data_IF_231236709088
#
_entry.id   IF_231236709088
#
_cell.length_a   1.000
_cell.length_b   1.000
_cell.length_c   1.000
_cell.angle_alpha   90.00
_cell.angle_beta   90.00
_cell.angle_gamma   90.00
#
_symmetry.space_group_name_H-M   'P 1'
#
loop_
_entity.id
_entity.type
_entity.pdbx_description
1 polymer ?
#
# COMPACT_ATOMS: atom_id res chain seq x y z
N UNK A 1 33.31 35.48 -48.00
CA UNK A 1 33.09 35.45 -46.89
C UNK A 1 31.84 36.09 -46.02
N UNK A 2 31.59 34.63 -45.35
CA UNK A 2 30.31 35.22 -44.33
C UNK A 2 30.38 35.75 -43.05
N UNK A 3 29.28 37.15 -42.76
CA UNK A 3 29.64 37.91 -41.70
C UNK A 3 29.79 37.29 -40.37
N UNK A 4 30.69 36.98 -39.25
CA UNK A 4 31.09 36.39 -38.00
C UNK A 4 29.48 37.02 -37.61
N UNK A 5 28.23 36.33 -36.76
CA UNK A 5 27.18 36.69 -35.94
C UNK A 5 28.02 36.70 -34.34
N UNK A 6 28.30 38.69 -33.85
CA UNK A 6 28.65 38.50 -32.55
C UNK A 6 27.64 38.53 -32.26
N UNK A 7 26.79 37.06 -31.87
CA UNK A 7 25.86 37.20 -30.63
C UNK A 7 25.49 36.08 -30.42
N UNK A 8 25.07 35.51 -29.39
CA UNK A 8 25.19 34.39 -28.80
C UNK A 8 23.99 33.39 -29.74
N UNK A 9 24.28 32.41 -30.16
CA UNK A 9 23.70 31.92 -31.10
C UNK A 9 21.94 31.60 -30.74
N UNK A 10 21.08 31.18 -31.51
CA UNK A 10 19.84 30.93 -31.17
C UNK A 10 19.37 30.01 -30.31
N UNK A 11 20.42 28.55 -30.05
CA UNK A 11 19.81 27.85 -28.64
C UNK A 11 20.40 28.45 -27.52
N UNK A 12 21.22 29.74 -27.21
CA UNK A 12 21.87 30.25 -26.40
C UNK A 12 20.99 30.79 -25.13
N UNK A 13 20.02 31.27 -25.66
CA UNK A 13 18.78 31.95 -24.52
C UNK A 13 17.76 30.77 -24.78
N UNK A 14 17.67 29.92 -23.49
CA UNK A 14 16.60 29.04 -23.19
C UNK A 14 15.35 29.70 -22.64
N UNK A 15 14.43 30.15 -22.95
CA UNK A 15 13.40 30.40 -21.75
C UNK A 15 13.25 29.62 -20.58
N UNK A 16 12.75 30.04 -19.15
CA UNK A 16 12.26 29.79 -18.18
C UNK A 16 11.07 28.96 -18.64
N UNK A 17 11.39 27.56 -18.18
CA UNK A 17 10.08 26.90 -18.15
C UNK A 17 8.65 27.18 -17.56
N UNK A 18 7.48 27.47 -18.52
CA UNK A 18 6.07 28.09 -17.85
C UNK A 18 6.29 26.78 -16.62
N UNK A 19 6.18 25.52 -16.74
CA UNK A 19 5.82 24.46 -16.14
C UNK A 19 6.79 23.86 -15.28
N UNK A 20 6.97 23.56 -13.83
CA UNK A 20 7.43 23.08 -13.18
C UNK A 20 8.06 23.96 -12.26
N UNK A 21 9.62 23.76 -12.22
CA UNK A 21 10.48 24.46 -11.27
C UNK A 21 11.66 25.76 -12.19
N UNK A 22 11.75 27.13 -11.58
CA UNK A 22 12.42 27.87 -11.86
C UNK A 22 13.87 27.52 -11.68
N UNK A 23 14.85 27.57 -12.90
CA UNK A 23 16.18 27.43 -12.99
C UNK A 23 16.59 25.65 -13.13
N UNK A 24 16.03 25.02 -13.72
CA UNK A 24 16.04 23.72 -14.09
C UNK A 24 17.00 23.40 -15.12
N UNK A 25 18.20 22.48 -14.17
CA UNK A 25 18.82 22.11 -15.15
C UNK A 25 18.29 20.82 -15.93
N UNK A 26 17.97 20.92 -17.16
CA UNK A 26 17.63 19.37 -18.03
C UNK A 26 18.45 18.28 -18.01
N UNK A 27 19.73 18.66 -18.08
CA UNK A 27 20.43 17.42 -17.93
C UNK A 27 20.85 16.68 -16.81
N UNK A 28 19.93 17.07 -15.52
CA UNK A 28 19.89 16.26 -14.79
C UNK A 28 18.86 15.32 -14.26
N UNK A 29 18.61 14.19 -13.97
CA UNK A 29 17.72 13.68 -13.51
C UNK A 29 17.29 14.10 -12.00
N UNK A 30 16.43 14.54 -11.74
CA UNK A 30 15.12 14.36 -10.50
C UNK A 30 14.29 13.82 -10.54
N UNK A 31 13.80 13.20 -9.04
CA UNK A 31 12.54 12.94 -8.46
C UNK A 31 11.77 14.07 -8.35
N UNK A 32 10.17 13.51 -8.75
CA UNK A 32 9.17 14.43 -8.77
C UNK A 32 9.07 15.52 -7.26
N UNK A 33 8.58 16.28 -7.51
CA UNK A 33 8.84 16.92 -6.12
C UNK A 33 7.08 17.86 -5.43
N UNK A 34 6.42 16.95 -6.01
CA UNK A 34 4.97 16.60 -5.96
C UNK A 34 4.33 15.28 -5.30
N UNK A 35 3.63 15.39 -4.25
CA UNK A 35 2.79 13.88 -3.96
C UNK A 35 1.46 13.94 -4.03
N UNK A 36 0.91 13.41 -4.30
CA UNK A 36 -0.66 12.85 -4.27
C UNK A 36 -1.29 13.11 -2.97
N UNK A 37 -1.25 13.81 -2.44
CA UNK A 37 -2.32 13.72 -1.07
C UNK A 37 -1.88 12.66 0.08
N UNK A 38 -1.94 13.50 1.49
CA UNK A 38 -1.96 11.86 2.27
C UNK A 38 -2.69 10.66 2.66
N UNK A 39 -1.79 9.58 2.96
CA UNK A 39 -2.74 8.35 2.56
C UNK A 39 -3.94 8.65 4.13
N UNK A 40 -5.10 8.45 3.71
CA UNK A 40 -5.87 7.84 4.40
C UNK A 40 -5.41 7.39 5.70
N UNK A 41 -6.22 7.71 7.04
CA UNK A 41 -6.11 6.73 8.21
C UNK A 41 -6.95 6.18 7.78
N UNK A 42 -7.00 4.38 7.86
CA UNK A 42 -7.65 3.53 7.60
C UNK A 42 -8.15 2.93 9.59
N UNK A 43 -8.80 3.26 9.86
CA UNK A 43 -9.98 3.51 10.95
C UNK A 43 -10.43 1.59 10.39
N UNK A 44 -9.51 0.61 10.51
CA UNK A 44 -10.10 -0.37 11.12
C UNK A 44 -11.08 -0.48 12.31
N UNK A 45 -12.36 0.18 12.05
CA UNK A 45 -13.70 -0.41 13.43
C UNK A 45 -13.71 -1.97 12.73
N UNK A 46 -12.58 -2.73 13.96
CA UNK A 46 -13.38 -4.32 14.04
C UNK A 46 -14.54 -4.83 14.08
N UNK A 47 -15.43 -4.35 13.16
CA UNK A 47 -16.93 -4.81 13.24
C UNK A 47 -17.01 -6.18 13.52
N UNK A 48 -17.16 -6.75 14.38
CA UNK A 48 -17.28 -7.74 15.38
C UNK A 48 -16.24 -8.70 15.40
N UNK A 49 -16.62 -10.17 16.17
CA UNK A 49 -15.72 -11.18 16.55
C UNK A 49 -14.70 -11.54 15.89
N UNK A 50 -13.04 -11.51 15.42
CA UNK A 50 -12.85 -11.94 14.46
C UNK A 50 -12.94 -13.55 14.30
N UNK A 51 -12.53 -14.18 13.25
CA UNK A 51 -12.83 -15.20 12.81
C UNK A 51 -12.31 -16.88 13.70
N UNK A 52 -11.24 -16.19 14.81
CA UNK A 52 -10.91 -16.89 15.49
C UNK A 52 -11.87 -16.83 17.14
N UNK A 53 -12.59 -15.74 17.19
CA UNK A 53 -13.11 -15.25 18.60
C UNK A 53 -14.42 -16.03 18.75
N UNK A 54 -14.43 -16.81 18.29
CA UNK A 54 -16.08 -17.72 17.92
C UNK A 54 -15.37 -18.89 18.86
N UNK A 55 -16.30 -19.36 19.80
CA UNK A 55 -16.23 -20.69 20.69
C UNK A 55 -16.79 -21.48 20.17
N UNK A 56 -16.14 -22.29 19.33
CA UNK A 56 -17.22 -23.52 18.42
C UNK A 56 -17.63 -24.90 19.44
N UNK A 57 -17.16 -24.82 20.62
CA UNK A 57 -17.66 -25.96 21.33
C UNK A 57 -17.27 -27.62 20.83
N UNK A 58 -18.75 -28.10 20.65
CA UNK A 58 -18.47 -29.33 19.99
C UNK A 58 -19.24 -29.16 18.90
N UNK A 59 -18.85 -28.26 18.00
CA UNK A 59 -19.68 -28.23 17.03
C UNK A 59 -18.60 -28.00 15.87
N UNK A 60 -18.38 -28.90 14.56
CA UNK A 60 -17.60 -28.69 13.87
C UNK A 60 -18.17 -27.94 12.19
N UNK A 61 -17.58 -28.11 11.13
CA UNK A 61 -18.29 -28.12 9.69
C UNK A 61 -19.33 -29.09 9.49
N UNK A 62 -19.68 -30.68 9.98
CA UNK A 62 -20.45 -31.47 9.45
C UNK A 62 -21.49 -31.77 10.43
N UNK A 63 -21.37 -30.26 11.88
CA UNK A 63 -22.76 -30.64 12.65
C UNK A 63 -21.66 -30.37 13.94
N UNK A 64 -23.01 -30.93 15.11
CA UNK A 64 -22.30 -31.29 16.57
C UNK A 64 -21.44 -32.65 16.62
N UNK A 65 -20.34 -32.18 16.74
CA UNK A 65 -18.83 -33.46 17.37
C UNK A 65 -19.87 -34.09 18.45
N UNK A 66 -20.23 -35.25 18.19
CA UNK A 66 -20.81 -35.89 19.34
C UNK A 66 -19.84 -37.03 19.39
N UNK A 67 -19.06 -37.33 20.75
CA UNK A 67 -18.55 -38.21 21.67
C UNK A 67 -19.05 -39.25 21.12
N UNK A 68 -18.22 -40.24 20.87
CA UNK A 68 -18.10 -41.97 20.90
C UNK A 68 -19.27 -42.18 22.09
N UNK A 69 -20.26 -42.59 21.71
CA UNK A 69 -21.07 -43.02 22.27
C UNK A 69 -21.02 -44.29 23.54
N UNK A 70 -20.37 -45.21 22.94
CA UNK A 70 -19.91 -46.27 23.56
C UNK A 70 -18.28 -46.23 23.65
N UNK A 71 -17.80 -46.70 25.09
CA UNK A 71 -16.22 -46.73 25.32
C UNK A 71 -16.17 -47.42 25.59
N UNK A 72 -15.17 -48.26 25.19
CA UNK A 72 -14.41 -49.67 26.02
C UNK A 72 -13.80 -49.15 27.35
N UNK A 73 -13.02 -48.10 27.27
CA UNK A 73 -12.45 -47.55 28.27
C UNK A 73 -12.67 -46.03 29.08
N UNK A 74 -12.58 -45.81 30.34
CA UNK A 74 -12.50 -44.44 31.16
C UNK A 74 -12.13 -43.71 30.35
N UNK A 75 -12.81 -42.28 29.95
CA UNK A 75 -12.06 -41.00 29.70
C UNK A 75 -12.26 -40.22 30.58
N UNK A 76 -11.30 -39.42 31.40
CA UNK A 76 -11.76 -38.29 32.19
C UNK A 76 -12.03 -37.05 31.78
N UNK A 77 -12.55 -36.14 32.07
CA UNK A 77 -13.15 -35.04 31.32
C UNK A 77 -11.60 -34.11 31.12
N UNK A 78 -11.87 -33.16 30.23
CA UNK A 78 -11.05 -32.13 29.18
C UNK A 78 -11.44 -30.78 29.97
N UNK A 79 -11.17 -30.07 30.81
CA UNK A 79 -10.97 -29.00 31.30
C UNK A 79 -10.57 -27.63 30.45
#
# INVERSE_FOLDING_TARGET
MAPKKDGPGPGAYMLPSTIGYAKTDYRKTRSPRYSFGLRSQSSYEEDGPGPAAYKLGSVTRYGKATNLKFSMLHRGELE
#
